data_IF_319474080274
#
_entry.id   IF_319474080274
#
_cell.length_a   1.000
_cell.length_b   1.000
_cell.length_c   1.000
_cell.angle_alpha   90.00
_cell.angle_beta   90.00
_cell.angle_gamma   90.00
#
_symmetry.space_group_name_H-M   'P 1'
#
loop_
_entity.id
_entity.type
_entity.pdbx_description
1 polymer ?
#
# COMPACT_ATOMS: atom_id res chain seq x y z
N UNK A 1 -16.97 14.54 -5.50
CA UNK A 1 -15.51 13.37 -5.92
C UNK A 1 -14.51 14.08 -6.89
N UNK A 2 -13.42 13.20 -6.96
CA UNK A 2 -12.28 14.16 -7.80
C UNK A 2 -12.09 12.65 -8.57
N UNK A 3 -11.69 12.90 -9.79
CA UNK A 3 -11.39 12.24 -11.09
C UNK A 3 -10.41 12.61 -11.64
N UNK A 4 -9.43 11.37 -11.49
CA UNK A 4 -8.28 10.94 -12.35
C UNK A 4 -8.21 10.90 -13.40
N UNK A 5 -7.87 10.95 -14.68
CA UNK A 5 -7.79 10.21 -15.75
C UNK A 5 -6.87 10.51 -16.92
N UNK A 6 -6.23 9.98 -17.84
CA UNK A 6 -5.45 10.13 -18.87
C UNK A 6 -5.45 9.40 -20.17
N UNK A 7 -4.40 9.04 -20.84
CA UNK A 7 -4.82 8.39 -21.72
C UNK A 7 -3.68 7.47 -22.62
N UNK A 8 -3.77 6.11 -23.00
CA UNK A 8 -2.15 5.69 -23.36
C UNK A 8 -1.74 6.00 -25.21
N UNK A 9 -3.02 6.69 -25.82
CA UNK A 9 -2.44 7.40 -26.43
C UNK A 9 -3.22 8.74 -26.76
N UNK A 10 -2.17 9.99 -27.51
CA UNK A 10 -2.54 11.61 -27.89
C UNK A 10 -4.11 11.32 -28.33
N UNK A 11 -4.61 12.35 -27.82
CA UNK A 11 -6.00 12.51 -28.20
C UNK A 11 -5.97 12.64 -29.93
N UNK A 12 -5.27 13.13 -30.57
CA UNK A 12 -5.41 13.74 -31.71
C UNK A 12 -4.71 11.53 -32.68
N UNK A 13 -4.57 11.18 -32.23
CA UNK A 13 -4.44 9.78 -33.00
C UNK A 13 -5.95 9.07 -33.09
N UNK A 14 -5.94 8.63 -34.08
CA UNK A 14 -7.17 7.72 -34.72
C UNK A 14 -7.32 6.80 -33.82
N UNK A 15 -6.68 5.73 -32.98
CA UNK A 15 -6.82 5.22 -32.10
C UNK A 15 -6.55 5.56 -31.11
N UNK A 16 -7.31 6.52 -30.28
CA UNK A 16 -6.87 7.28 -28.60
C UNK A 16 -7.66 6.85 -28.22
N UNK A 17 -7.80 6.28 -27.11
CA UNK A 17 -8.58 6.09 -25.67
C UNK A 17 -8.94 7.41 -25.06
N UNK A 18 -8.16 8.55 -25.38
CA UNK A 18 -8.38 9.49 -24.81
C UNK A 18 -9.89 10.30 -24.34
N UNK A 19 -10.31 10.21 -25.50
CA UNK A 19 -11.65 10.53 -25.97
C UNK A 19 -12.96 9.84 -24.87
N UNK A 20 -12.66 8.59 -24.47
CA UNK A 20 -13.52 7.84 -23.79
C UNK A 20 -13.17 7.70 -22.26
N UNK A 21 -11.91 7.86 -21.95
CA UNK A 21 -11.41 8.04 -20.85
C UNK A 21 -12.03 9.46 -19.97
N UNK A 22 -11.53 10.34 -20.82
CA UNK A 22 -12.56 11.79 -20.61
C UNK A 22 -13.99 11.76 -20.27
N UNK A 23 -15.12 11.31 -21.34
CA UNK A 23 -16.13 11.31 -21.46
C UNK A 23 -16.19 10.15 -19.28
N UNK A 24 -16.46 9.21 -19.24
CA UNK A 24 -16.25 8.29 -18.27
C UNK A 24 -15.47 8.92 -17.25
N UNK A 25 -14.15 9.35 -17.14
CA UNK A 25 -13.95 10.58 -16.35
C UNK A 25 -14.83 11.72 -15.89
N UNK A 26 -15.71 12.42 -16.69
CA UNK A 26 -16.73 13.17 -16.12
C UNK A 26 -18.03 12.71 -15.63
N UNK A 27 -18.51 11.45 -16.00
CA UNK A 27 -19.58 11.25 -15.88
C UNK A 27 -19.45 10.62 -14.60
N UNK A 28 -18.56 9.76 -14.34
CA UNK A 28 -17.76 10.09 -13.10
C UNK A 28 -17.96 10.48 -11.64
N UNK A 29 -17.09 11.79 -12.19
CA UNK A 29 -17.63 13.03 -11.58
C UNK A 29 -18.48 13.27 -11.21
N UNK A 30 -19.74 13.34 -12.69
CA UNK A 30 -21.25 13.86 -11.89
C UNK A 30 -21.84 12.94 -10.77
N UNK A 31 -21.93 11.19 -11.40
CA UNK A 31 -22.73 10.59 -10.64
C UNK A 31 -21.63 9.66 -9.62
N UNK A 32 -20.48 9.46 -9.77
CA UNK A 32 -19.77 8.51 -9.14
C UNK A 32 -19.75 8.96 -7.20
N UNK A 33 -18.99 7.76 -6.63
CA UNK A 33 -19.04 7.66 -5.26
C UNK A 33 -18.18 9.20 -4.89
N UNK A 34 -18.08 10.11 -4.24
CA UNK A 34 -17.20 10.74 -3.40
C UNK A 34 -16.17 10.60 -3.00
N UNK A 35 -15.30 9.91 -4.05
CA UNK A 35 -13.94 9.81 -2.96
C UNK A 35 -12.71 10.23 -4.27
N UNK A 36 -11.58 9.94 -4.34
CA UNK A 36 -10.47 10.20 -5.21
C UNK A 36 -10.29 9.24 -6.00
N UNK A 37 -10.58 9.72 -7.49
CA UNK A 37 -10.66 8.01 -8.21
C UNK A 37 -9.90 8.16 -8.87
N UNK A 38 -9.44 6.64 -10.16
CA UNK A 38 -9.03 7.27 -11.61
C UNK A 38 -9.79 6.36 -12.31
N UNK A 39 -10.13 6.86 -13.10
CA UNK A 39 -11.25 6.61 -14.37
C UNK A 39 -10.36 5.96 -15.73
N UNK A 40 -10.32 4.61 -16.08
CA UNK A 40 -9.44 4.25 -17.21
C UNK A 40 -9.87 3.34 -18.04
N UNK A 41 -9.69 3.36 -19.26
CA UNK A 41 -10.45 2.27 -19.74
C UNK A 41 -11.68 1.52 -19.26
N UNK A 42 -12.89 2.37 -19.21
CA UNK A 42 -14.37 2.18 -18.68
C UNK A 42 -14.37 1.39 -17.19
N UNK A 43 -13.50 1.64 -16.77
CA UNK A 43 -12.87 1.14 -14.95
C UNK A 43 -12.96 2.81 -13.95
N UNK A 44 -13.40 2.48 -12.82
CA UNK A 44 -13.40 3.60 -11.97
C UNK A 44 -12.28 2.78 -10.50
N UNK A 45 -11.51 3.15 -10.61
CA UNK A 45 -10.60 2.66 -8.92
C UNK A 45 -10.44 3.49 -8.17
N UNK A 46 -10.51 2.94 -6.83
CA UNK A 46 -10.20 3.77 -5.86
C UNK A 46 -8.54 4.17 -6.01
N UNK A 47 -8.12 5.82 -6.55
CA UNK A 47 -6.97 6.44 -6.27
C UNK A 47 -5.89 6.04 -6.02
N UNK A 48 -5.88 5.68 -4.50
CA UNK A 48 -5.08 5.31 -3.43
C UNK A 48 -4.65 3.70 -3.71
N UNK A 49 -5.32 3.38 -4.33
CA UNK A 49 -5.38 1.23 -4.69
C UNK A 49 -4.89 0.81 -5.86
N UNK A 50 -5.44 1.71 -6.79
CA UNK A 50 -5.22 1.54 -7.64
C UNK A 50 -3.40 1.80 -8.65
N UNK A 51 -3.20 0.76 -9.51
CA UNK A 51 -1.32 0.79 -9.91
C UNK A 51 -1.55 0.61 -11.54
N UNK A 52 -0.85 1.20 -12.04
CA UNK A 52 -0.28 1.23 -13.55
C UNK A 52 0.59 -0.27 -13.69
N UNK A 53 -0.37 -1.37 -14.17
CA UNK A 53 0.39 -2.30 -14.64
C UNK A 53 0.92 -2.93 -15.95
N UNK A 54 0.45 -1.99 -16.85
CA UNK A 54 0.82 -2.69 -17.93
C UNK A 54 1.12 -1.00 -18.87
N UNK A 55 2.51 -1.00 -19.54
CA UNK A 55 2.19 0.27 -20.51
C UNK A 55 2.05 0.38 -22.17
N UNK A 56 1.35 -0.46 -22.65
CA UNK A 56 1.41 -1.22 -24.37
C UNK A 56 -0.36 -1.57 -24.31
N UNK A 57 -1.20 -1.49 -23.50
CA UNK A 57 -2.17 -1.90 -23.10
C UNK A 57 -3.24 -0.77 -23.12
N UNK A 58 -4.61 -0.86 -23.10
CA UNK A 58 -5.72 0.78 -22.82
C UNK A 58 -6.04 0.19 -21.12
N UNK A 59 -6.18 -1.37 -20.91
CA UNK A 59 -5.95 -1.53 -20.10
C UNK A 59 -5.00 -1.13 -18.68
N UNK A 60 -4.75 -0.39 -18.70
CA UNK A 60 -3.49 -0.03 -18.06
C UNK A 60 -3.10 -0.50 -16.60
N UNK A 61 -4.30 0.01 -16.25
CA UNK A 61 -4.53 -0.12 -14.52
C UNK A 61 -4.54 -1.05 -13.55
N UNK A 62 -4.74 -1.70 -12.36
CA UNK A 62 -5.77 -2.47 -11.83
C UNK A 62 -5.54 -2.31 -10.50
N UNK A 63 -6.31 -2.98 -9.98
CA UNK A 63 -6.73 -2.28 -7.82
C UNK A 63 -7.06 -4.10 -7.56
N UNK A 64 -5.60 -4.67 -7.60
CA UNK A 64 -5.34 -5.91 -7.12
C UNK A 64 -6.63 -6.78 -6.00
N UNK A 65 -6.61 -5.47 -4.92
CA UNK A 65 -6.63 -5.43 -3.22
C UNK A 65 -8.17 -5.02 -2.66
N UNK A 66 -8.85 -4.30 -3.86
CA UNK A 66 -9.85 -3.51 -3.67
C UNK A 66 -10.25 -3.48 -5.00
N UNK A 67 -11.76 -4.12 -4.51
CA UNK A 67 -12.99 -4.04 -6.02
C UNK A 67 -12.86 -2.32 -6.56
N UNK A 68 -13.24 -2.60 -8.06
CA UNK A 68 -13.49 -1.27 -8.61
C UNK A 68 -14.56 -0.21 -8.18
N UNK A 69 -14.93 1.15 -7.78
CA UNK A 69 -15.97 1.82 -7.58
C UNK A 69 -16.66 1.88 -8.66
N UNK A 70 -16.36 1.44 -10.19
CA UNK A 70 -17.36 1.46 -10.87
C UNK A 70 -16.82 1.15 -12.53
N UNK A 71 -18.27 0.59 -13.15
CA UNK A 71 -17.76 0.00 -14.56
C UNK A 71 -18.39 0.96 -15.71
N UNK A 72 -18.04 1.53 -16.56
CA UNK A 72 -18.04 2.43 -17.87
C UNK A 72 -18.84 2.08 -18.98
N UNK A 73 -19.69 0.92 -19.27
CA UNK A 73 -20.22 -0.01 -20.22
C UNK A 73 -21.27 0.84 -21.25
N UNK A 74 -22.21 -0.03 -21.72
CA UNK A 74 -23.63 0.39 -22.05
C UNK A 74 -24.24 1.41 -20.96
N UNK A 75 -24.14 0.91 -19.68
CA UNK A 75 -25.01 1.38 -18.62
C UNK A 75 -23.47 1.69 -17.55
N UNK A 76 -23.57 2.86 -16.56
CA UNK A 76 -22.31 2.96 -15.85
C UNK A 76 -23.33 2.60 -14.51
N UNK A 77 -22.73 1.92 -13.95
CA UNK A 77 -22.49 1.44 -12.50
C UNK A 77 -21.79 1.98 -11.77
N UNK A 78 -22.11 2.54 -10.50
CA UNK A 78 -21.03 2.75 -9.45
C UNK A 78 -21.61 1.79 -7.79
N UNK A 79 -20.30 1.42 -6.96
CA UNK A 79 -20.68 1.21 -6.26
C UNK A 79 -20.51 1.82 -4.90
N UNK A 80 -20.96 1.88 -4.10
CA UNK A 80 -21.28 2.81 -3.11
C UNK A 80 -20.25 3.44 -2.27
N UNK A 81 -19.38 4.42 -2.48
CA UNK A 81 -18.13 4.99 -1.46
C UNK A 81 -18.24 4.91 0.21
N UNK A 82 -17.05 5.33 0.29
CA UNK A 82 -16.69 5.23 1.75
C UNK A 82 -17.81 6.13 2.33
N UNK A 83 -18.08 5.83 3.55
CA UNK A 83 -18.89 6.87 4.26
C UNK A 83 -17.77 7.28 5.06
N UNK A 84 -17.91 8.97 4.88
CA UNK A 84 -17.17 9.71 5.32
C UNK A 84 -17.59 10.22 6.97
N UNK A 85 -16.77 10.14 7.78
CA UNK A 85 -17.03 10.34 8.94
C UNK A 85 -16.35 11.57 9.02
N UNK A 86 -17.39 12.61 9.77
CA UNK A 86 -17.12 13.77 10.34
C UNK A 86 -16.65 15.05 8.91
N UNK A 87 -16.08 16.03 9.53
CA UNK A 87 -15.91 17.39 8.32
C UNK A 87 -14.55 16.71 7.56
N UNK A 88 -14.26 17.55 6.52
CA UNK A 88 -13.03 17.07 5.88
C UNK A 88 -12.30 17.97 6.11
N UNK A 89 -10.99 17.29 6.36
CA UNK A 89 -10.18 17.65 6.80
C UNK A 89 -8.60 16.92 5.56
N UNK A 90 -8.10 18.74 5.23
CA UNK A 90 -7.01 18.73 4.28
C UNK A 90 -5.71 18.09 5.15
N UNK A 91 -4.99 17.46 4.82
CA UNK A 91 -3.33 17.20 5.55
C UNK A 91 -2.51 17.48 4.18
N UNK A 92 -1.84 18.50 4.18
CA UNK A 92 -1.24 19.51 3.34
C UNK A 92 0.41 18.75 3.46
N UNK A 93 0.86 18.43 4.63
CA UNK A 93 2.05 18.22 4.56
C UNK A 93 2.41 16.68 4.68
N UNK A 94 3.72 16.72 3.79
CA UNK A 94 4.44 15.78 4.24
C UNK A 94 5.58 15.98 4.27
N UNK A 95 6.28 14.57 5.37
CA UNK A 95 7.80 14.52 5.38
C UNK A 95 8.32 13.44 4.09
N UNK A 96 9.16 14.31 3.12
CA UNK A 96 9.94 13.74 2.03
C UNK A 96 11.06 12.83 2.48
N UNK A 97 11.61 12.61 3.42
CA UNK A 97 12.40 11.83 3.53
C UNK A 97 12.54 10.61 3.67
N UNK A 98 11.70 10.27 3.02
CA UNK A 98 10.47 8.60 3.13
C UNK A 98 11.84 7.68 2.29
N UNK A 99 12.44 6.25 2.32
CA UNK A 99 13.09 5.53 1.50
C UNK A 99 12.04 4.50 0.95
N UNK A 100 11.59 4.09 -0.08
CA UNK A 100 11.09 3.13 -0.63
C UNK A 100 12.24 1.73 -0.73
N UNK A 101 12.45 0.60 -0.17
CA UNK A 101 13.52 -0.38 -0.54
C UNK A 101 12.47 -1.31 -0.76
N UNK A 102 12.97 -1.85 -2.17
CA UNK A 102 12.95 -3.28 -2.75
C UNK A 102 13.60 -4.48 -2.32
N UNK A 103 13.29 -5.29 -1.42
CA UNK A 103 14.33 -6.67 -1.12
C UNK A 103 14.43 -7.35 -2.03
N UNK A 104 15.83 -8.28 -2.93
CA UNK A 104 15.70 -8.67 -4.08
C UNK A 104 17.01 -9.69 -3.48
N UNK A 105 17.05 -10.56 -4.28
CA UNK A 105 18.30 -11.66 -4.17
C UNK A 105 19.86 -10.98 -3.91
N UNK A 106 20.94 -11.04 -3.22
CA UNK A 106 21.59 -10.47 -3.04
C UNK A 106 22.10 -8.98 -2.52
N UNK A 107 21.13 -8.45 -2.08
CA UNK A 107 21.09 -7.23 -1.19
C UNK A 107 21.97 -7.21 -0.02
N UNK A 108 22.45 -6.01 -0.30
CA UNK A 108 23.58 -6.05 0.72
C UNK A 108 23.22 -5.04 1.66
N UNK A 109 23.16 -5.97 3.20
CA UNK A 109 22.30 -5.06 3.87
C UNK A 109 23.10 -3.57 4.60
N UNK A 110 24.33 -3.62 4.41
CA UNK A 110 25.10 -2.63 4.40
C UNK A 110 24.90 -0.79 3.56
N UNK A 111 24.16 -1.66 2.38
CA UNK A 111 23.49 -0.06 1.65
C UNK A 111 22.34 0.39 2.08
N UNK A 112 21.28 -0.37 2.68
CA UNK A 112 20.03 0.28 3.77
C UNK A 112 20.67 0.86 4.72
N UNK A 113 21.47 0.32 5.80
CA UNK A 113 21.71 0.57 6.89
C UNK A 113 22.97 2.20 6.58
N UNK A 114 23.39 2.18 5.56
CA UNK A 114 24.06 3.61 5.17
C UNK A 114 23.44 4.60 4.88
N UNK A 115 21.91 4.39 4.43
CA UNK A 115 20.68 5.63 4.39
C UNK A 115 19.58 5.65 5.27
N UNK A 116 20.00 4.78 6.88
CA UNK A 116 18.93 5.36 8.18
C UNK A 116 19.42 7.00 8.53
N UNK A 117 20.54 7.07 8.56
CA UNK A 117 21.24 8.38 8.61
C UNK A 117 20.06 9.26 8.03
N UNK A 118 19.93 9.51 7.14
CA UNK A 118 19.64 10.66 5.84
C UNK A 118 17.82 10.54 5.88
N UNK A 119 17.13 8.99 6.30
CA UNK A 119 15.76 9.10 6.38
C UNK A 119 14.72 9.28 7.31
N UNK A 120 13.47 9.66 7.34
CA UNK A 120 12.66 9.40 8.66
C UNK A 120 12.11 8.74 8.92
N UNK A 121 12.00 7.42 7.37
CA UNK A 121 11.10 6.68 7.73
C UNK A 121 11.54 5.70 6.31
N UNK A 122 10.98 4.44 6.39
CA UNK A 122 11.63 3.34 5.32
C UNK A 122 10.08 2.49 5.09
N UNK A 123 9.66 2.11 3.82
CA UNK A 123 9.03 1.22 3.26
C UNK A 123 9.60 0.24 2.82
N UNK A 124 9.59 -1.07 3.61
CA UNK A 124 10.13 -1.97 3.12
C UNK A 124 8.86 -3.35 1.88
N UNK A 125 9.16 -2.75 1.08
CA UNK A 125 9.00 -4.13 -0.27
C UNK A 125 9.86 -5.66 0.25
N UNK A 126 8.82 -6.32 0.58
CA UNK A 126 9.44 -7.65 1.16
C UNK A 126 8.64 -8.97 0.29
N UNK A 127 9.35 -9.93 0.11
CA UNK A 127 8.39 -11.01 -0.04
C UNK A 127 7.69 -11.79 0.12
N UNK A 128 6.22 -11.98 -1.06
CA UNK A 128 5.57 -12.53 -0.33
C UNK A 128 4.36 -12.10 1.01
N UNK A 129 4.26 -12.20 2.01
CA UNK A 129 3.32 -12.04 2.88
C UNK A 129 4.31 -11.09 4.27
N UNK A 130 5.21 -10.88 3.77
CA UNK A 130 6.39 -10.21 4.72
C UNK A 130 7.80 -10.59 4.64
N UNK A 131 8.41 -11.83 3.80
CA UNK A 131 9.58 -12.76 4.01
C UNK A 131 10.54 -11.68 3.51
N UNK A 132 11.85 -11.40 4.27
CA UNK A 132 13.22 -10.97 4.07
C UNK A 132 14.18 -11.83 4.53
N UNK A 133 15.67 -11.60 3.93
CA UNK A 133 16.78 -12.52 4.36
C UNK A 133 16.81 -12.67 5.84
N UNK A 134 17.02 -13.30 6.68
CA UNK A 134 17.03 -13.74 8.01
C UNK A 134 18.46 -14.17 8.37
N UNK A 135 18.75 -15.35 8.12
CA UNK A 135 19.89 -16.26 7.74
C UNK A 135 21.00 -15.08 8.22
N UNK A 136 21.79 -14.30 9.39
CA UNK A 136 23.29 -14.01 9.25
C UNK A 136 24.37 -14.79 9.04
N UNK A 137 24.56 -16.12 8.92
CA UNK A 137 24.97 -16.28 7.90
C UNK A 137 25.47 -16.22 6.81
N UNK A 138 24.66 -16.61 5.96
CA UNK A 138 25.20 -16.29 4.56
C UNK A 138 25.12 -14.00 4.31
N UNK A 139 25.38 -13.88 5.01
CA UNK A 139 26.10 -12.33 5.47
C UNK A 139 24.82 -11.59 4.79
N UNK A 140 23.61 -11.84 4.75
CA UNK A 140 22.55 -10.65 3.63
C UNK A 140 21.14 -10.61 4.64
N UNK A 141 21.43 -10.96 6.07
CA UNK A 141 20.56 -11.05 6.88
C UNK A 141 19.77 -9.02 7.35
N UNK A 142 18.40 -9.25 6.75
CA UNK A 142 17.78 -7.49 7.27
C UNK A 142 17.70 -7.52 8.42
N UNK A 143 17.77 -8.25 9.87
CA UNK A 143 17.56 -7.99 10.65
C UNK A 143 17.92 -7.10 11.74
N UNK A 144 19.27 -6.71 11.31
CA UNK A 144 20.23 -5.62 11.61
C UNK A 144 19.50 -4.18 11.54
N UNK A 145 19.03 -4.11 10.28
CA UNK A 145 18.65 -2.92 9.31
C UNK A 145 16.94 -2.63 10.48
N UNK A 146 16.19 -3.10 10.82
CA UNK A 146 15.14 -3.04 11.93
C UNK A 146 15.38 -2.60 12.86
N UNK A 147 17.11 -3.05 13.24
CA UNK A 147 17.25 -2.73 14.99
C UNK A 147 17.57 -1.56 15.16
N UNK A 148 18.48 -0.87 14.16
CA UNK A 148 18.97 -0.33 13.91
C UNK A 148 18.55 1.64 13.41
N UNK A 149 17.18 1.28 12.70
CA UNK A 149 15.75 1.81 12.36
C UNK A 149 15.23 1.98 13.64
N UNK A 150 15.16 1.00 14.63
CA UNK A 150 14.07 0.86 16.06
C UNK A 150 14.67 2.22 16.93
N UNK A 151 16.02 1.54 16.72
CA UNK A 151 17.14 2.67 18.02
C UNK A 151 17.37 4.03 17.64
N UNK A 152 16.90 4.72 16.12
CA UNK A 152 17.17 5.74 15.84
C UNK A 152 15.70 6.85 15.65
N UNK A 153 14.67 6.19 15.83
CA UNK A 153 13.02 6.23 15.88
C UNK A 153 12.74 6.22 14.29
N UNK A 154 13.39 5.47 13.27
CA UNK A 154 12.81 5.44 11.75
C UNK A 154 11.72 3.86 12.16
N UNK A 155 10.61 4.48 11.59
CA UNK A 155 9.66 3.57 11.70
C UNK A 155 9.58 3.01 9.97
N UNK A 156 9.85 1.76 9.86
CA UNK A 156 9.76 0.67 8.95
C UNK A 156 8.38 0.08 8.84
N UNK A 157 7.73 0.25 7.82
CA UNK A 157 6.11 -0.64 7.20
C UNK A 157 6.57 -1.34 6.54
N UNK A 158 6.11 -2.41 6.49
CA UNK A 158 6.45 -3.69 5.54
C UNK A 158 5.53 -3.60 4.60
N UNK A 159 5.46 -3.90 2.86
CA UNK A 159 4.31 -4.26 2.55
C UNK A 159 5.01 -5.84 1.59
N UNK A 160 4.04 -6.14 0.47
CA UNK A 160 4.24 -7.13 -0.25
C UNK A 160 5.09 -6.17 -1.56
N UNK A 161 5.55 -7.40 -2.43
CA UNK A 161 5.86 -7.36 -3.57
C UNK A 161 4.35 -7.82 -4.61
N UNK A 162 4.01 -8.64 -3.70
CA UNK A 162 3.19 -9.59 -4.60
C UNK A 162 1.83 -8.29 -4.91
N UNK A 163 1.34 -8.44 -5.91
CA UNK A 163 0.14 -7.57 -6.51
C UNK A 163 -1.20 -7.69 -5.47
N UNK A 164 -1.48 -9.30 -5.46
CA UNK A 164 -2.76 -9.90 -4.96
C UNK A 164 -2.46 -10.16 -2.90
N UNK A 165 -3.31 -10.42 -2.51
CA UNK A 165 -3.19 -10.23 -1.45
C UNK A 165 -2.45 -9.08 -0.11
N UNK A 166 -1.84 -9.24 1.07
CA UNK A 166 -0.97 -8.30 1.82
C UNK A 166 -0.45 -9.22 2.57
N UNK A 167 0.36 -8.34 3.19
CA UNK A 167 1.45 -9.05 4.18
C UNK A 167 0.66 -9.44 5.64
N UNK A 168 1.06 -10.50 6.37
CA UNK A 168 0.76 -10.89 7.97
C UNK A 168 2.36 -11.36 8.38
N UNK A 169 2.73 -10.62 9.10
CA UNK A 169 4.32 -10.66 9.67
C UNK A 169 4.13 -11.47 10.83
N UNK A 170 3.10 -12.00 11.15
CA UNK A 170 2.82 -13.13 12.18
C UNK A 170 2.95 -14.48 11.71
N UNK A 171 3.11 -14.88 9.51
CA UNK A 171 2.91 -16.34 9.41
C UNK A 171 4.35 -16.96 9.44
N UNK A 172 5.35 -15.89 9.06
CA UNK A 172 6.63 -16.24 9.39
C UNK A 172 7.56 -15.41 10.23
N UNK A 173 8.78 -16.35 10.50
CA UNK A 173 10.07 -16.57 11.26
C UNK A 173 10.29 -14.77 10.92
N UNK A 174 10.73 -14.64 9.90
CA UNK A 174 11.16 -13.20 9.37
C UNK A 174 10.32 -12.24 9.77
N UNK A 175 8.88 -12.21 9.23
CA UNK A 175 7.67 -11.50 10.06
C UNK A 175 8.27 -11.23 11.51
N UNK A 176 7.60 -11.92 12.05
CA UNK A 176 7.37 -12.45 13.53
C UNK A 176 9.44 -11.55 13.93
N UNK A 177 10.24 -11.85 13.95
CA UNK A 177 11.63 -11.22 14.12
C UNK A 177 11.63 -9.47 13.96
N UNK A 178 10.98 -9.19 12.45
CA UNK A 178 10.43 -7.63 12.62
C UNK A 178 9.78 -6.94 13.42
N UNK A 179 8.68 -7.63 13.44
CA UNK A 179 7.58 -7.16 14.77
C UNK A 179 8.09 -6.83 16.05
N UNK A 180 8.87 -8.19 16.33
CA UNK A 180 10.01 -7.72 17.64
C UNK A 180 10.55 -6.86 17.74
N UNK A 181 11.26 -6.32 16.49
CA UNK A 181 11.94 -4.73 16.35
C UNK A 181 10.98 -3.86 16.07
N UNK A 182 9.70 -4.10 16.14
CA UNK A 182 8.56 -2.57 16.09
C UNK A 182 8.94 -2.20 14.84
N UNK A 183 8.32 -2.89 13.57
CA UNK A 183 8.24 -3.07 12.26
C UNK A 183 6.49 -2.99 12.23
N UNK A 184 5.94 -2.35 11.20
CA UNK A 184 4.61 -1.77 11.28
C UNK A 184 3.93 -2.66 10.32
N UNK A 185 2.95 -3.81 10.39
CA UNK A 185 2.19 -4.16 8.72
C UNK A 185 1.57 -2.87 7.71
N UNK A 186 2.21 -3.26 6.47
CA UNK A 186 1.07 -2.10 5.83
C UNK A 186 -0.04 -2.88 5.21
N UNK A 187 -0.14 -3.81 5.79
CA UNK A 187 -1.36 -5.13 5.43
C UNK A 187 -1.36 -4.99 3.71
N UNK A 188 -2.77 -4.38 3.26
CA UNK A 188 -2.85 -4.88 1.86
C UNK A 188 -2.34 -3.91 0.97
N UNK A 189 -2.06 -2.49 1.73
CA UNK A 189 -1.37 -1.54 0.83
C UNK A 189 -0.42 -2.03 -0.07
N UNK A 190 -0.61 -0.71 -1.34
CA UNK A 190 0.31 -0.83 -2.64
C UNK A 190 1.40 -0.15 -1.33
N UNK A 191 2.93 -0.38 -2.38
CA UNK A 191 3.89 0.65 -1.98
C UNK A 191 3.45 2.16 -2.01
N UNK A 192 2.53 2.35 -3.26
CA UNK A 192 2.50 3.67 -2.88
C UNK A 192 2.08 4.72 -1.76
N UNK A 193 0.47 3.64 -1.72
CA UNK A 193 0.07 4.24 -0.64
C UNK A 193 0.73 3.85 0.75
N UNK A 194 1.53 3.06 1.05
CA UNK A 194 2.06 2.93 2.25
C UNK A 194 3.31 3.96 2.27
N UNK A 195 3.54 4.51 1.20
CA UNK A 195 4.65 5.85 1.35
C UNK A 195 4.49 6.98 1.74
N UNK A 196 2.90 6.97 0.79
CA UNK A 196 2.68 8.58 1.65
C UNK A 196 1.70 8.38 2.40
N UNK A 197 1.52 7.21 3.02
CA UNK A 197 0.77 6.81 4.53
C UNK A 197 1.73 7.25 5.32
N UNK A 198 2.89 6.77 4.88
CA UNK A 198 4.40 7.10 6.24
C UNK A 198 5.03 8.66 6.04
N UNK A 199 5.16 9.08 4.73
CA UNK A 199 5.02 10.25 5.02
C UNK A 199 4.13 11.67 5.94
N UNK A 200 2.85 11.21 5.91
CA UNK A 200 1.36 12.09 6.54
C UNK A 200 1.67 11.45 7.55
N UNK A 201 1.98 10.20 8.20
CA UNK A 201 2.38 9.81 9.09
C UNK A 201 3.29 10.63 10.07
N UNK A 202 4.47 10.58 9.76
CA UNK A 202 6.03 11.30 10.17
C UNK A 202 5.13 12.90 9.90
N UNK A 203 4.69 13.40 9.55
CA UNK A 203 4.78 14.91 9.53
C UNK A 203 3.39 15.21 10.51
N UNK A 204 2.48 14.32 11.13
CA UNK A 204 2.09 14.99 11.85
C UNK A 204 1.52 13.95 13.30
N UNK A 205 2.49 13.42 13.32
CA UNK A 205 2.59 12.12 14.39
C UNK A 205 3.65 12.10 14.84
N UNK A 206 4.40 13.17 16.07
CA UNK A 206 5.60 12.95 16.58
C UNK A 206 5.60 11.55 17.63
N UNK A 207 4.85 11.31 17.94
CA UNK A 207 4.94 10.12 19.51
C UNK A 207 5.03 8.63 18.11
N UNK A 208 5.52 7.83 18.35
CA UNK A 208 5.82 6.48 17.84
C UNK A 208 4.87 5.41 17.84
N UNK A 209 4.12 5.83 18.86
CA UNK A 209 2.60 4.66 18.71
C UNK A 209 1.47 5.41 18.53
N UNK A 210 1.21 6.87 18.16
CA UNK A 210 0.07 7.69 17.34
C UNK A 210 0.57 7.33 16.22
N UNK A 211 2.02 7.27 15.83
CA UNK A 211 1.93 7.08 13.97
C UNK A 211 1.80 5.75 13.90
N UNK A 212 2.21 4.61 14.90
CA UNK A 212 2.25 3.12 14.68
C UNK A 212 0.87 3.16 14.41
N UNK A 213 -0.29 3.44 15.39
CA UNK A 213 -1.80 3.63 15.15
C UNK A 213 -1.72 4.17 13.99
N UNK A 214 -1.38 5.00 13.38
CA UNK A 214 -2.54 6.15 12.08
C UNK A 214 -1.98 5.14 10.94
N UNK A 215 -0.58 4.60 10.61
CA UNK A 215 -0.14 3.43 9.78
C UNK A 215 -0.73 2.13 9.67
N UNK A 216 -1.58 1.90 10.53
CA UNK A 216 -1.79 0.34 10.62
C UNK A 216 -3.89 0.81 10.71
N UNK A 217 -3.96 2.03 10.68
CA UNK A 217 -5.68 2.26 10.81
C UNK A 217 -6.23 2.30 9.80
N UNK A 218 -6.91 2.02 8.55
CA UNK A 218 -7.71 2.52 7.45
C UNK A 218 -8.05 4.01 7.67
N UNK A 219 -7.65 5.14 6.80
CA UNK A 219 -8.57 6.36 7.10
C UNK A 219 -9.27 6.53 5.77
N UNK A 220 -8.74 6.30 4.32
CA UNK A 220 -9.47 6.72 3.02
C UNK A 220 -9.65 5.45 2.80
N UNK A 221 -9.47 4.44 2.85
CA UNK A 221 -10.00 3.45 2.16
C UNK A 221 -8.65 2.84 1.61
N UNK A 222 -7.21 3.15 1.39
CA UNK A 222 -6.02 2.83 1.49
C UNK A 222 -5.67 1.17 1.57
N UNK A 223 -6.25 0.90 2.56
CA UNK A 223 -6.22 -0.63 3.04
C UNK A 223 -7.13 -1.60 3.53
N UNK A 224 -7.24 -2.33 3.50
CA UNK A 224 -8.57 -3.05 4.22
C UNK A 224 -8.23 -2.82 5.43
N UNK A 225 -9.78 -2.63 5.81
CA UNK A 225 -9.87 -3.06 7.49
C UNK A 225 -10.01 -4.57 8.12
N UNK A 226 -8.87 -5.29 8.33
CA UNK A 226 -9.01 -6.26 8.82
C UNK A 226 -9.35 -6.27 10.76
N UNK A 227 -10.09 -6.67 10.74
CA UNK A 227 -10.09 -7.23 13.01
C UNK A 227 -9.50 -7.19 12.76
N UNK A 228 -8.97 -6.46 14.19
CA UNK A 228 -7.65 -7.24 15.53
C UNK A 228 -7.71 -8.07 15.76
N UNK A 229 -7.30 -9.56 15.04
CA UNK A 229 -7.09 -10.83 15.75
C UNK A 229 -6.19 -10.57 16.71
N UNK A 230 -6.81 -9.93 18.10
CA UNK A 230 -6.69 -9.93 19.62
C UNK A 230 -6.26 -11.40 19.95
N UNK A 231 -5.46 -11.79 19.92
CA UNK A 231 -4.43 -13.36 20.51
C UNK A 231 -5.08 -14.38 19.95
N UNK A 232 -5.72 -15.12 18.90
CA UNK A 232 -6.29 -16.66 19.27
C UNK A 232 -5.48 -17.10 19.35
N UNK A 233 -6.03 -17.89 20.56
CA UNK A 233 -4.67 -18.91 21.43
C UNK A 233 -4.86 -20.37 20.21
N UNK A 234 -3.46 -20.83 19.45
CA UNK A 234 -3.58 -21.78 18.47
C UNK A 234 -4.07 -22.88 18.79
N UNK A 235 -5.30 -23.00 17.74
CA UNK A 235 -5.38 -24.17 17.67
C UNK A 235 -4.85 -25.76 18.10
N UNK A 236 -5.67 -26.41 19.26
CA UNK A 236 -4.91 -27.80 19.20
C UNK A 236 -5.36 -28.29 18.01
N UNK A 237 -4.23 -28.89 17.07
CA UNK A 237 -4.25 -30.09 16.34
C UNK A 237 -4.84 -31.31 17.44
N UNK A 238 -5.99 -31.97 17.14
CA UNK A 238 -6.58 -33.42 17.70
C UNK A 238 -5.66 -34.34 16.64
N UNK A 239 -4.81 -35.27 16.92
CA UNK A 239 -3.88 -35.88 16.97
C UNK A 239 -5.37 -36.97 16.77
N UNK A 240 -5.83 -37.30 15.24
CA UNK A 240 -6.12 -38.84 15.30
C UNK A 240 -5.63 -39.96 14.69
N UNK A 241 -5.28 -40.52 15.63
CA UNK A 241 -5.02 -42.00 15.73
C UNK A 241 -5.76 -42.97 14.32
N UNK A 242 -4.57 -43.15 13.23
CA UNK A 242 -5.03 -44.92 13.21
C UNK A 242 -3.39 -44.62 12.69
#
# INVERSE_FOLDING_TARGET
>A
PVVMTGSQRPLGEVRSDARLNLIDAVLSALQGPPEVSICFDSHLYRGNRARKVKVAEYDAFDSPNCPLLGTLGVEATFAPGLRQKGPRRLRERLESRVFLLKVFPGLDPALPMALLPQVRGLVLEAYGAGNYPLDPTLGHSLLPLFREARARDVPVVVVSQAHHNGVDLSLYESGAAALAEGALSGGDMTPSAALVKLMQGLAYHQDREARARFIQTPIVGEMTDRPSNVHGTPAKKSRRAR
#
